data_IF_421367737278
#
_entry.id   IF_421367737278
#
_cell.length_a   1.000
_cell.length_b   1.000
_cell.length_c   1.000
_cell.angle_alpha   90.00
_cell.angle_beta   90.00
_cell.angle_gamma   90.00
#
_symmetry.space_group_name_H-M   'P 1'
#
loop_
_entity.id
_entity.type
_entity.pdbx_description
1 polymer ?
#
# COMPACT_ATOMS: atom_id res chain seq x y z
N UNK A 1 -23.03 -39.85 -29.64
CA UNK A 1 -22.28 -39.88 -29.55
C UNK A 1 -21.46 -40.71 -28.09
N UNK A 2 -20.86 -41.45 -28.56
CA UNK A 2 -20.28 -42.20 -27.27
C UNK A 2 -19.55 -42.15 -26.58
N UNK A 3 -19.75 -42.44 -24.96
CA UNK A 3 -18.96 -41.79 -23.62
C UNK A 3 -17.89 -42.68 -23.75
N UNK A 4 -16.47 -41.89 -23.70
CA UNK A 4 -15.58 -42.57 -23.50
C UNK A 4 -14.80 -42.26 -22.25
N UNK A 5 -14.02 -43.42 -21.48
CA UNK A 5 -13.42 -43.38 -20.27
C UNK A 5 -12.30 -42.23 -20.43
N UNK A 6 -12.19 -41.19 -19.06
CA UNK A 6 -11.30 -40.17 -19.32
C UNK A 6 -10.31 -40.49 -19.29
N UNK A 7 -9.70 -41.60 -18.07
CA UNK A 7 -8.54 -42.20 -17.51
C UNK A 7 -7.78 -42.99 -18.60
N UNK A 8 -8.49 -43.60 -19.34
CA UNK A 8 -8.25 -44.58 -20.71
C UNK A 8 -8.35 -44.64 -21.98
N UNK A 9 -8.97 -43.48 -22.12
CA UNK A 9 -9.59 -43.27 -24.02
C UNK A 9 -10.50 -43.69 -24.70
N UNK A 10 -10.64 -45.46 -23.73
CA UNK A 10 -11.61 -46.31 -24.45
C UNK A 10 -12.94 -46.28 -24.29
N UNK A 11 -14.04 -46.50 -25.34
CA UNK A 11 -15.58 -46.16 -24.82
C UNK A 11 -15.97 -46.77 -23.44
N UNK A 12 -16.78 -46.09 -22.98
CA UNK A 12 -17.31 -46.14 -21.47
C UNK A 12 -18.62 -46.79 -22.49
N UNK A 13 -19.23 -48.10 -22.44
CA UNK A 13 -20.48 -48.48 -22.45
C UNK A 13 -20.63 -49.30 -21.52
N UNK A 14 -22.18 -49.23 -20.82
CA UNK A 14 -22.71 -50.64 -19.82
C UNK A 14 -22.73 -50.53 -18.76
N UNK A 15 -23.05 -51.28 -17.68
CA UNK A 15 -23.20 -50.60 -16.17
C UNK A 15 -21.84 -50.50 -15.37
N UNK A 16 -20.93 -50.48 -16.04
CA UNK A 16 -19.20 -50.44 -14.82
C UNK A 16 -18.87 -48.94 -15.46
N UNK A 17 -19.99 -48.07 -15.89
CA UNK A 17 -18.92 -47.01 -15.74
C UNK A 17 -19.63 -46.16 -14.29
N UNK A 18 -18.85 -45.17 -14.52
CA UNK A 18 -19.25 -44.38 -13.25
C UNK A 18 -19.20 -42.80 -13.76
N UNK A 19 -20.11 -41.95 -13.77
CA UNK A 19 -20.24 -40.87 -14.37
C UNK A 19 -19.92 -39.62 -13.30
N UNK A 20 -19.41 -39.01 -13.07
CA UNK A 20 -19.06 -37.69 -12.21
C UNK A 20 -20.43 -36.74 -12.24
N UNK A 21 -20.67 -36.47 -10.89
CA UNK A 21 -22.17 -35.95 -10.62
C UNK A 21 -22.08 -34.54 -10.54
N UNK A 22 -20.49 -34.09 -10.76
CA UNK A 22 -20.03 -32.73 -10.82
C UNK A 22 -20.34 -32.15 -12.26
N UNK A 23 -19.49 -30.91 -12.21
CA UNK A 23 -20.05 -30.30 -13.47
C UNK A 23 -19.08 -30.68 -14.92
N UNK A 24 -18.13 -31.85 -14.39
CA UNK A 24 -17.17 -31.88 -15.67
C UNK A 24 -18.04 -33.47 -16.96
N UNK A 25 -19.19 -33.93 -15.77
CA UNK A 25 -19.86 -34.98 -16.57
C UNK A 25 -18.81 -36.60 -17.53
N UNK A 26 -17.33 -36.09 -16.85
CA UNK A 26 -16.61 -37.18 -17.01
C UNK A 26 -17.06 -39.19 -16.66
N UNK A 27 -17.40 -39.33 -17.24
CA UNK A 27 -17.14 -40.83 -17.50
C UNK A 27 -15.94 -41.83 -17.02
N UNK A 28 -15.96 -42.48 -16.51
CA UNK A 28 -14.69 -43.55 -15.98
C UNK A 28 -15.56 -44.99 -15.78
N UNK A 29 -14.41 -45.70 -16.37
CA UNK A 29 -14.85 -47.54 -15.97
C UNK A 29 -14.66 -47.63 -14.35
N UNK A 30 -15.30 -48.28 -13.96
CA UNK A 30 -15.55 -48.95 -12.28
C UNK A 30 -14.45 -49.97 -12.36
N UNK A 31 -13.04 -49.62 -12.83
CA UNK A 31 -11.81 -50.45 -12.53
C UNK A 31 -11.01 -49.56 -11.50
N UNK A 32 -10.11 -50.37 -11.13
CA UNK A 32 -9.17 -50.05 -10.43
C UNK A 32 -7.95 -49.19 -11.07
N UNK A 33 -8.14 -49.09 -12.31
CA UNK A 33 -6.73 -48.52 -13.02
C UNK A 33 -7.35 -46.98 -13.67
N UNK A 34 -8.66 -47.18 -13.57
CA UNK A 34 -9.82 -46.01 -14.46
C UNK A 34 -10.34 -45.02 -13.28
N UNK A 35 -10.05 -45.01 -12.36
CA UNK A 35 -10.75 -44.16 -11.08
C UNK A 35 -9.69 -44.30 -9.87
N UNK A 36 -8.53 -45.28 -10.20
CA UNK A 36 -7.53 -45.08 -9.22
C UNK A 36 -7.79 -45.40 -7.90
N UNK A 37 -8.74 -46.46 -7.53
CA UNK A 37 -9.15 -46.77 -6.45
C UNK A 37 -9.19 -48.00 -6.32
N UNK A 38 -8.84 -48.66 -5.32
CA UNK A 38 -8.46 -50.11 -4.87
C UNK A 38 -10.07 -50.95 -5.69
N UNK A 39 -10.48 -52.04 -5.76
CA UNK A 39 -11.27 -53.08 -6.09
C UNK A 39 -12.28 -53.43 -4.85
N UNK A 40 -11.82 -53.43 -3.04
CA UNK A 40 -12.39 -53.25 -2.55
C UNK A 40 -13.06 -52.17 -2.52
N UNK A 41 -12.55 -51.00 -2.46
CA UNK A 41 -13.18 -50.07 -2.18
C UNK A 41 -14.67 -49.65 -3.80
N UNK A 42 -14.01 -50.06 -4.41
CA UNK A 42 -15.02 -49.92 -5.78
C UNK A 42 -16.49 -50.41 -5.91
N UNK A 43 -15.96 -51.86 -4.71
CA UNK A 43 -17.23 -52.34 -4.18
C UNK A 43 -18.25 -51.66 -3.46
N UNK A 44 -17.93 -50.92 -2.30
CA UNK A 44 -18.69 -50.12 -1.22
C UNK A 44 -18.79 -48.96 -1.90
N UNK A 45 -18.45 -48.67 -3.16
CA UNK A 45 -18.72 -47.22 -4.21
C UNK A 45 -20.21 -47.98 -4.74
N UNK A 46 -20.44 -48.58 -5.08
CA UNK A 46 -21.16 -49.47 -6.38
C UNK A 46 -22.25 -49.68 -4.64
N UNK A 47 -22.36 -49.54 -3.75
CA UNK A 47 -23.45 -49.74 -2.94
C UNK A 47 -23.80 -48.56 -2.58
N UNK A 48 -25.08 -48.87 -2.68
CA UNK A 48 -26.58 -47.42 -2.07
C UNK A 48 -26.29 -47.14 -0.78
N UNK A 49 -25.97 -47.95 0.47
CA UNK A 49 -26.08 -47.54 1.75
C UNK A 49 -24.21 -47.56 2.53
N UNK A 50 -23.57 -47.43 1.26
CA UNK A 50 -22.30 -47.32 1.84
C UNK A 50 -22.03 -45.85 2.24
N UNK A 51 -22.78 -44.36 1.60
CA UNK A 51 -22.57 -43.37 2.24
C UNK A 51 -20.95 -42.97 1.47
N UNK A 52 -19.90 -43.75 0.71
CA UNK A 52 -18.66 -43.32 0.13
C UNK A 52 -19.09 -42.50 -1.11
N UNK A 53 -18.84 -41.37 -1.80
CA UNK A 53 -18.28 -40.94 -2.30
C UNK A 53 -17.40 -40.35 -3.01
N UNK A 54 -16.97 -40.87 -4.37
CA UNK A 54 -15.47 -40.37 -5.06
C UNK A 54 -15.73 -39.38 -5.65
N UNK A 55 -14.38 -39.06 -5.18
CA UNK A 55 -14.60 -37.23 -5.80
C UNK A 55 -13.66 -37.15 -6.95
N UNK A 56 -14.10 -36.85 -8.28
CA UNK A 56 -13.38 -37.07 -9.54
C UNK A 56 -12.42 -35.63 -9.45
N UNK A 57 -11.62 -36.70 -10.05
CA UNK A 57 -10.04 -35.69 -10.66
C UNK A 57 -10.02 -34.66 -11.47
N UNK A 58 -10.62 -34.59 -12.30
CA UNK A 58 -11.67 -33.42 -13.19
C UNK A 58 -12.00 -32.25 -12.57
N UNK A 59 -12.85 -32.71 -11.70
CA UNK A 59 -14.08 -31.48 -11.10
C UNK A 59 -13.05 -31.46 -9.76
N UNK A 60 -12.33 -32.10 -9.02
CA UNK A 60 -11.25 -31.99 -8.16
C UNK A 60 -10.32 -30.38 -8.90
N UNK A 61 -9.80 -30.77 -9.61
CA UNK A 61 -9.25 -29.60 -10.33
C UNK A 61 -10.02 -28.55 -11.13
N UNK A 62 -11.57 -28.17 -10.90
CA UNK A 62 -11.89 -26.96 -11.01
C UNK A 62 -13.74 -27.03 -10.13
N UNK A 63 -13.73 -25.63 -9.51
CA UNK A 63 -14.57 -24.87 -9.96
C UNK A 63 -13.54 -23.80 -9.91
N UNK A 64 -12.84 -23.23 -11.18
CA UNK A 64 -12.42 -21.77 -11.67
C UNK A 64 -13.65 -20.88 -10.83
N UNK A 65 -14.43 -21.18 -11.15
CA UNK A 65 -15.74 -20.12 -11.11
C UNK A 65 -16.08 -19.71 -9.73
N UNK A 66 -15.88 -20.43 -8.71
CA UNK A 66 -16.57 -20.41 -7.24
C UNK A 66 -14.76 -19.40 -7.04
N UNK A 67 -14.19 -19.77 -7.47
CA UNK A 67 -12.73 -18.97 -6.78
C UNK A 67 -12.24 -18.00 -7.67
N UNK A 68 -12.52 -17.80 -8.85
CA UNK A 68 -13.27 -16.68 -9.77
C UNK A 68 -13.76 -15.75 -8.62
N UNK A 69 -14.68 -16.09 -8.66
CA UNK A 69 -15.78 -14.57 -7.43
C UNK A 69 -15.15 -14.37 -6.41
N UNK A 70 -14.19 -15.28 -5.38
CA UNK A 70 -13.80 -15.00 -4.17
C UNK A 70 -12.28 -14.17 -4.72
N UNK A 71 -11.58 -14.36 -6.12
CA UNK A 71 -10.49 -13.62 -6.81
C UNK A 71 -11.06 -12.52 -7.26
N UNK A 72 -11.90 -12.37 -7.65
CA UNK A 72 -12.66 -11.20 -8.13
C UNK A 72 -12.97 -9.98 -6.89
N UNK A 73 -13.56 -10.61 -5.86
CA UNK A 73 -13.72 -9.88 -4.72
C UNK A 73 -12.50 -9.74 -3.50
N UNK A 74 -11.68 -10.33 -3.32
CA UNK A 74 -10.08 -10.07 -2.95
C UNK A 74 -9.28 -9.10 -3.67
N UNK A 75 -9.71 -9.33 -5.36
CA UNK A 75 -8.92 -8.55 -6.16
C UNK A 75 -9.31 -7.16 -5.70
N UNK A 76 -11.27 -6.71 -5.77
CA UNK A 76 -11.95 -5.53 -5.37
C UNK A 76 -11.65 -5.26 -4.23
N UNK A 77 -11.54 -5.54 -3.03
CA UNK A 77 -11.23 -5.34 -2.14
C UNK A 77 -9.65 -4.60 -1.74
N UNK A 78 -8.53 -5.03 -2.41
CA UNK A 78 -6.85 -4.74 -2.90
C UNK A 78 -7.45 -3.56 -3.36
N UNK A 79 -7.95 -2.96 -4.04
CA UNK A 79 -8.31 -2.05 -4.77
C UNK A 79 -8.69 -0.55 -4.15
N UNK A 80 -9.72 -1.23 -3.39
CA UNK A 80 -10.63 -0.09 -2.41
C UNK A 80 -9.46 0.30 -1.60
N UNK A 81 -8.19 -1.04 -0.86
CA UNK A 81 -7.48 -0.33 0.56
C UNK A 81 -6.69 0.36 -0.20
N UNK A 82 -5.90 0.38 -1.13
CA UNK A 82 -5.16 1.19 -2.05
C UNK A 82 -5.89 2.17 -2.47
N UNK A 83 -6.51 2.58 -3.06
CA UNK A 83 -7.55 3.50 -3.42
C UNK A 83 -7.25 4.72 -2.13
N UNK A 84 -7.96 4.07 -0.51
CA UNK A 84 -8.18 4.88 0.32
C UNK A 84 -7.13 5.23 0.59
N UNK A 85 -5.65 4.18 0.51
CA UNK A 85 -4.45 4.66 1.00
C UNK A 85 -3.87 5.99 0.16
N UNK A 86 -4.08 6.12 -1.51
CA UNK A 86 -3.89 7.51 -1.81
C UNK A 86 -4.50 8.44 -1.44
N UNK A 87 -5.81 7.92 -0.89
CA UNK A 87 -6.91 9.22 -0.68
C UNK A 87 -5.94 9.89 0.74
N UNK A 88 -5.54 9.33 1.58
CA UNK A 88 -5.40 9.54 2.84
C UNK A 88 -3.76 9.99 2.43
N UNK A 89 -2.63 9.78 1.67
CA UNK A 89 -1.54 10.12 1.41
C UNK A 89 -1.51 11.66 1.05
N UNK A 90 -2.73 11.68 0.28
CA UNK A 90 -2.85 13.20 -0.48
C UNK A 90 -2.98 13.79 0.64
N UNK A 91 -4.37 13.84 1.47
CA UNK A 91 -4.84 14.37 2.77
C UNK A 91 -3.64 14.88 3.51
N UNK A 92 -2.82 13.63 4.08
CA UNK A 92 -1.41 14.31 4.64
C UNK A 92 -0.77 14.72 4.07
N UNK A 93 -0.29 15.04 2.82
CA UNK A 93 0.80 15.61 2.25
C UNK A 93 0.85 16.92 2.56
N UNK A 94 -0.75 17.44 1.88
CA UNK A 94 -0.85 19.01 1.92
C UNK A 94 -0.45 19.72 3.28
N UNK A 95 -1.65 19.52 4.73
CA UNK A 95 -0.67 19.52 5.88
C UNK A 95 1.14 19.43 6.08
N UNK A 96 1.65 18.56 5.54
CA UNK A 96 2.46 18.12 6.10
C UNK A 96 3.42 18.94 5.42
N UNK A 97 3.33 19.04 4.00
CA UNK A 97 4.31 20.98 3.54
C UNK A 97 4.32 22.06 3.84
N UNK A 98 2.85 22.38 4.73
CA UNK A 98 2.08 23.60 5.18
C UNK A 98 3.30 23.46 6.99
N UNK A 99 3.40 22.55 7.66
CA UNK A 99 4.26 22.49 9.09
C UNK A 99 5.65 22.88 8.52
N UNK A 100 6.12 21.92 7.78
CA UNK A 100 7.43 22.37 7.61
C UNK A 100 7.74 23.75 7.08
N UNK A 101 6.96 24.13 6.08
CA UNK A 101 7.15 25.70 5.89
C UNK A 101 6.62 26.63 7.19
N UNK A 102 6.20 26.32 7.85
CA UNK A 102 5.49 27.17 8.90
C UNK A 102 6.86 27.09 10.09
N UNK A 103 7.32 25.66 10.22
CA UNK A 103 8.78 25.23 11.01
C UNK A 103 9.95 26.72 10.45
N UNK A 104 10.21 25.70 8.99
CA UNK A 104 11.64 26.49 8.22
C UNK A 104 11.19 28.31 8.89
N UNK A 105 9.69 28.95 8.45
CA UNK A 105 9.86 29.79 8.73
C UNK A 105 10.20 30.92 10.11
N UNK A 106 9.68 30.14 10.96
CA UNK A 106 9.95 29.88 12.26
C UNK A 106 11.38 30.09 13.04
N UNK A 107 12.39 28.92 12.37
CA UNK A 107 13.76 29.20 12.48
C UNK A 107 14.57 30.14 11.93
N UNK A 108 13.80 30.56 11.24
CA UNK A 108 14.33 31.64 10.31
C UNK A 108 14.45 33.12 11.29
N UNK A 109 13.02 33.20 11.53
CA UNK A 109 12.76 34.18 12.80
C UNK A 109 13.82 34.64 14.15
N UNK A 110 13.51 33.18 14.30
CA UNK A 110 14.42 32.89 15.29
C UNK A 110 16.11 33.42 15.43
N UNK A 111 15.91 32.89 14.27
CA UNK A 111 17.93 33.31 14.15
C UNK A 111 18.12 34.61 14.00
N UNK A 112 16.83 35.06 12.94
CA UNK A 112 16.91 36.77 13.10
C UNK A 112 17.16 37.23 13.78
N UNK A 113 16.01 37.14 15.44
CA UNK A 113 15.91 37.68 16.65
C UNK A 113 17.62 37.94 17.19
N UNK A 114 17.70 36.35 17.10
CA UNK A 114 19.08 36.15 17.74
C UNK A 114 20.13 37.04 17.43
N UNK A 115 20.10 37.17 15.61
CA UNK A 115 21.24 38.18 14.91
C UNK A 115 21.09 39.62 15.55
N UNK A 116 19.59 40.10 15.46
CA UNK A 116 19.23 41.60 16.34
C UNK A 116 19.71 41.64 17.40
N UNK A 117 19.69 40.79 18.46
CA UNK A 117 19.75 40.79 19.78
C UNK A 117 21.34 40.81 19.84
N UNK A 118 22.11 40.49 19.12
CA UNK A 118 23.09 40.34 19.41
C UNK A 118 24.06 41.23 18.67
N UNK A 119 23.81 42.38 17.30
CA UNK A 119 23.59 43.95 17.16
C UNK A 119 23.35 44.93 18.13
N UNK A 120 22.43 44.32 19.04
CA UNK A 120 22.11 45.71 19.58
C UNK A 120 22.65 45.49 20.84
N UNK A 121 23.44 44.74 21.64
CA UNK A 121 24.30 44.38 22.23
C UNK A 121 25.87 44.56 22.23
N UNK A 122 26.16 44.70 21.06
CA UNK A 122 27.48 44.93 20.24
C UNK A 122 27.53 46.67 19.96
N UNK A 123 26.56 47.26 19.54
CA UNK A 123 26.29 48.59 19.67
C UNK A 123 25.58 49.21 20.39
N UNK A 124 26.36 50.53 21.89
CA UNK A 124 25.79 50.73 22.82
C UNK A 124 24.65 52.20 21.85
N UNK A 125 25.24 52.52 21.20
CA UNK A 125 24.23 53.94 20.64
C UNK A 125 22.46 53.28 20.26
N UNK A 126 22.12 51.89 20.09
CA UNK A 126 21.24 51.37 19.63
C UNK A 126 20.76 51.04 21.39
N UNK A 127 21.11 50.49 22.09
CA UNK A 127 20.37 50.64 23.57
C UNK A 127 19.73 51.86 24.07
N UNK A 128 20.47 53.14 23.62
CA UNK A 128 20.23 54.67 24.29
C UNK A 128 18.85 54.91 23.55
N UNK A 129 18.66 54.52 22.32
CA UNK A 129 17.84 54.85 21.11
C UNK A 129 16.41 54.06 22.02
N UNK A 130 16.41 53.10 22.25
CA UNK A 130 15.24 52.22 22.97
C UNK A 130 14.73 52.64 24.00
N UNK A 131 15.35 53.21 25.04
CA UNK A 131 14.79 53.58 26.53
C UNK A 131 14.45 55.38 26.36
N UNK A 132 14.96 56.20 24.70
CA UNK A 132 14.59 57.38 24.48
C UNK A 132 13.35 57.54 23.84
N UNK A 133 12.56 56.58 24.31
CA UNK A 133 11.09 57.14 23.48
C UNK A 133 10.36 57.60 24.74
N UNK A 134 10.87 57.48 25.92
CA UNK A 134 9.98 58.41 26.68
C UNK A 134 11.18 59.68 27.80
N UNK A 135 11.40 60.01 27.42
CA UNK A 135 12.05 61.42 27.49
C UNK A 135 12.92 62.12 26.54
N UNK A 136 12.71 63.34 26.81
CA UNK A 136 13.36 64.25 25.76
C UNK A 136 14.45 64.38 26.39
N UNK A 137 15.58 64.99 25.32
CA UNK A 137 16.87 65.82 25.39
C UNK A 137 17.86 64.65 25.90
N UNK A 138 18.81 64.72 24.33
CA UNK A 138 20.01 65.62 24.85
C UNK A 138 21.32 65.24 23.83
N UNK A 139 21.78 66.09 23.90
CA UNK A 139 23.23 66.28 22.44
C UNK A 139 24.37 65.09 22.68
N UNK A 140 24.45 64.28 22.47
CA UNK A 140 25.68 63.63 22.29
C UNK A 140 26.09 62.00 21.81
N UNK A 141 26.43 61.88 20.42
CA UNK A 141 26.57 60.95 19.53
C UNK A 141 27.43 61.69 18.93
N UNK A 142 27.68 62.63 18.33
CA UNK A 142 28.49 63.39 17.49
C UNK A 142 30.31 63.23 17.36
N UNK A 143 30.72 61.98 18.09
CA UNK A 143 31.95 62.03 18.80
C UNK A 143 32.74 60.43 18.21
N UNK A 144 31.88 59.45 17.83
CA UNK A 144 32.78 58.35 17.78
C UNK A 144 32.45 57.95 15.85
N UNK A 145 32.59 58.93 15.44
CA UNK A 145 33.93 58.10 14.05
C UNK A 145 35.13 58.70 13.78
N UNK A 146 35.98 57.62 13.29
CA UNK A 146 36.19 57.93 11.83
C UNK A 146 36.34 55.83 11.56
N UNK A 147 35.49 55.71 10.46
CA UNK A 147 36.38 55.92 9.22
C UNK A 147 35.48 55.67 7.92
N UNK A 148 35.64 56.82 7.31
CA UNK A 148 34.70 56.54 5.87
C UNK A 148 35.40 58.25 5.33
N UNK A 149 36.28 57.60 3.90
CA UNK A 149 37.01 58.41 3.48
C UNK A 149 38.62 57.22 2.91
N UNK A 150 37.66 56.63 1.69
CA UNK A 150 38.45 56.79 0.47
C UNK A 150 40.31 56.95 -0.06
N UNK A 151 40.54 55.89 -1.07
CA UNK A 151 39.99 56.09 -2.29
C UNK A 151 40.11 55.12 -3.26
N UNK A 152 40.17 54.93 -4.43
CA UNK A 152 40.15 53.98 -5.82
C UNK A 152 41.23 53.51 -6.14
N UNK A 153 41.50 52.66 -7.20
CA UNK A 153 42.27 52.02 -8.64
C UNK A 153 43.31 50.86 -8.21
N UNK A 154 42.96 49.94 -9.07
CA UNK A 154 43.67 49.42 -10.41
C UNK A 154 44.69 48.25 -9.81
N UNK A 155 44.81 47.11 -10.47
CA UNK A 155 45.43 46.18 -10.81
C UNK A 155 44.99 45.25 -11.74
#
# INVERSE_FOLDING_TARGET
MVEVCRACSLPAVGTNTYVCGGSCKAAYHCKAGCMGVPASVLKELKRPASGLSWRCPDCLVSPRSEMAELRDLLTSSIDGVRNEIMALERRLTFPALALTSLHRRSALYATARRSFDQYQRACPCLRCHTHLTHHAQHQSCAKFHPFLGNEHHSG
#
